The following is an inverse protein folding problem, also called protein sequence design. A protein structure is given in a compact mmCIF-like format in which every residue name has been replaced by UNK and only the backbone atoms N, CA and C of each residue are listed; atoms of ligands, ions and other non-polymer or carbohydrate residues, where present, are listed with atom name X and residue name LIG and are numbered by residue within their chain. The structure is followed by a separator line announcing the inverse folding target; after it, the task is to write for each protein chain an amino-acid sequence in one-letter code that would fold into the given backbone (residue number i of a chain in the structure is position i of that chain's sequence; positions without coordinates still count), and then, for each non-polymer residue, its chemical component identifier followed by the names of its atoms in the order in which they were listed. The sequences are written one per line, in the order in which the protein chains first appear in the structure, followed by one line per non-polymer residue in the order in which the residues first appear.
data_IF_142350901811
#
_entry.id   IF_142350901811
#
_cell.length_a   1.000
_cell.length_b   1.000
_cell.length_c   1.000
_cell.angle_alpha   90.00
_cell.angle_beta   90.00
_cell.angle_gamma   90.00
#
_symmetry.space_group_name_H-M   'P 1'
#
loop_
_entity.id
_entity.type
_entity.pdbx_description
1 polymer ?
#
# COMPACT_ATOMS: atom_id res chain seq x y z
N UNK A 1 10.43 26.61 -0.09
CA UNK A 1 9.04 25.92 0.53
C UNK A 1 8.55 24.93 0.27
N UNK A 2 7.97 25.22 -0.81
CA UNK A 2 7.28 24.06 -1.62
C UNK A 2 8.25 22.54 -1.61
N UNK A 3 9.01 23.20 -2.28
CA UNK A 3 10.24 22.20 -2.45
C UNK A 3 11.00 20.70 -1.43
N UNK A 4 10.68 22.08 -0.23
CA UNK A 4 10.85 20.85 1.06
C UNK A 4 9.70 19.66 1.47
N UNK A 5 8.87 20.25 1.41
CA UNK A 5 7.37 19.75 1.03
C UNK A 5 7.38 18.86 0.15
N UNK A 6 7.73 18.45 -0.97
CA UNK A 6 7.66 17.53 -1.73
C UNK A 6 8.62 16.40 -1.57
N UNK A 7 10.01 17.07 -1.02
CA UNK A 7 10.88 15.98 -1.07
C UNK A 7 10.93 15.53 0.12
N UNK A 8 9.71 16.04 1.30
CA UNK A 8 9.79 15.22 2.75
C UNK A 8 8.41 13.93 2.28
N UNK A 9 7.62 14.29 1.22
CA UNK A 9 6.39 13.38 0.64
C UNK A 9 7.62 11.99 -0.44
N UNK A 10 7.88 12.90 -1.40
CA UNK A 10 8.86 12.12 -2.01
C UNK A 10 9.78 10.57 -1.18
N UNK A 11 10.25 11.34 0.15
CA UNK A 11 11.09 10.48 1.19
C UNK A 11 10.26 9.46 1.23
N UNK A 12 8.91 10.07 1.93
CA UNK A 12 8.00 8.96 2.74
C UNK A 12 7.50 7.82 1.59
N UNK A 13 6.87 8.25 0.68
CA UNK A 13 6.79 7.34 -0.91
C UNK A 13 7.24 6.41 -1.25
N UNK A 14 8.90 6.78 -1.19
CA UNK A 14 9.80 5.71 -2.00
C UNK A 14 10.51 4.62 -0.13
N UNK A 15 10.24 5.45 0.88
CA UNK A 15 10.22 4.54 2.08
C UNK A 15 9.04 3.34 1.72
N UNK A 16 8.15 3.89 1.95
CA UNK A 16 6.70 3.06 2.06
C UNK A 16 6.69 2.02 0.46
N UNK A 17 6.82 2.06 -0.32
CA UNK A 17 6.78 1.33 -1.71
C UNK A 17 8.13 0.49 -1.71
N UNK A 18 9.25 1.06 -0.91
CA UNK A 18 10.47 -0.01 -0.71
C UNK A 18 9.91 -1.42 0.16
N UNK A 19 9.84 -0.34 1.60
CA UNK A 19 8.95 -1.83 2.07
C UNK A 19 8.29 -2.86 1.91
N UNK A 20 6.95 -2.25 0.85
CA UNK A 20 5.87 -2.70 0.90
C UNK A 20 6.49 -4.01 -0.32
N UNK A 21 7.37 -3.52 -1.12
CA UNK A 21 7.82 -4.49 -1.94
C UNK A 21 8.85 -5.30 -1.56
N UNK A 22 9.44 -5.46 -0.52
CA UNK A 22 10.33 -6.18 -0.30
C UNK A 22 9.42 -7.13 0.69
N UNK A 23 8.67 -6.82 1.22
CA UNK A 23 7.61 -7.88 1.93
C UNK A 23 6.81 -8.85 0.79
N UNK A 24 6.35 -7.99 -0.94
CA UNK A 24 5.92 -9.21 -1.67
C UNK A 24 6.80 -9.86 -1.67
N UNK A 25 8.30 -8.90 -2.28
CA UNK A 25 9.23 -10.59 -2.64
C UNK A 25 9.41 -11.49 -2.06
N UNK A 26 9.22 -11.37 -0.52
CA UNK A 26 9.99 -11.95 0.28
C UNK A 26 8.95 -12.91 0.68
N UNK A 27 7.59 -12.72 0.45
CA UNK A 27 6.44 -14.14 0.38
C UNK A 27 6.05 -14.60 -1.08
N UNK A 28 6.96 -13.84 -2.06
CA UNK A 28 6.71 -14.73 -3.27
C UNK A 28 5.36 -14.11 -3.96
N UNK A 29 4.49 -13.49 -3.71
CA UNK A 29 3.33 -12.82 -4.39
C UNK A 29 3.62 -12.60 -5.45
N UNK A 30 2.55 -12.48 -6.06
CA UNK A 30 2.07 -11.77 -7.62
C UNK A 30 1.51 -10.44 -7.42
N UNK A 31 1.85 -9.96 -6.34
CA UNK A 31 1.21 -8.66 -6.62
C UNK A 31 2.45 -7.42 -6.29
N UNK A 32 1.99 -6.02 -7.20
CA UNK A 32 2.98 -5.16 -7.07
C UNK A 32 2.51 -3.57 -6.32
N UNK A 33 3.35 -2.36 -6.42
CA UNK A 33 2.96 -1.32 -5.60
C UNK A 33 2.73 -0.63 -7.31
N UNK A 34 2.03 0.18 -6.65
CA UNK A 34 1.64 1.79 -7.83
C UNK A 34 1.63 3.02 -7.10
N UNK A 35 2.78 3.86 -7.58
CA UNK A 35 2.42 4.82 -6.95
C UNK A 35 2.54 5.93 -7.95
N UNK A 36 2.16 7.37 -7.39
CA UNK A 36 2.20 8.16 -7.97
C UNK A 36 1.87 9.44 -6.97
N UNK A 37 3.13 10.08 -6.82
CA UNK A 37 3.41 11.43 -6.11
C UNK A 37 3.40 11.04 -4.48
N UNK A 38 2.47 11.29 -3.90
CA UNK A 38 2.73 10.98 -2.63
C UNK A 38 1.37 9.80 -2.77
N UNK A 39 0.79 9.40 -3.61
CA UNK A 39 -0.70 8.44 -3.55
C UNK A 39 0.10 7.37 -3.95
N UNK A 40 -0.54 5.97 -3.53
CA UNK A 40 -0.46 5.03 -4.08
C UNK A 40 -1.45 4.06 -3.62
N UNK A 41 -0.85 2.48 -4.07
CA UNK A 41 -1.92 1.26 -3.48
C UNK A 41 -1.00 0.10 -4.22
N UNK A 42 -1.45 -1.06 -3.32
CA UNK A 42 -0.67 -2.34 -3.56
C UNK A 42 -1.62 -2.93 -4.23
N UNK A 43 -1.32 -3.53 -5.33
CA UNK A 43 -2.41 -3.97 -6.50
C UNK A 43 -2.48 -5.53 -6.29
N UNK A 44 -3.45 -6.55 -6.25
CA UNK A 44 -3.34 -7.80 -5.34
C UNK A 44 -3.21 -8.09 -7.19
N UNK A 45 -2.40 -8.16 -7.66
CA UNK A 45 -2.33 -9.11 -9.05
C UNK A 45 -0.81 -8.71 -9.26
N UNK A 46 -0.56 -9.40 -10.65
CA UNK A 46 0.90 -10.06 -11.01
C UNK A 46 1.01 -8.37 -12.50
N UNK A 47 0.45 -8.47 -12.91
CA UNK A 47 0.11 -7.57 -13.80
C UNK A 47 -0.31 -6.19 -13.79
N UNK A 48 -0.12 -5.18 -14.49
CA UNK A 48 -0.65 -3.65 -14.17
C UNK A 48 -1.85 -3.80 -14.61
N UNK A 49 -2.67 -2.84 -14.56
CA UNK A 49 -4.13 -2.74 -14.38
C UNK A 49 -4.36 -1.47 -15.48
N UNK A 50 -4.57 -1.97 -16.50
CA UNK A 50 -4.66 -1.20 -17.51
C UNK A 50 -6.16 -0.71 -18.24
N UNK A 51 -7.13 -1.13 -18.01
CA UNK A 51 -8.41 -1.06 -18.27
C UNK A 51 -9.37 -1.57 -16.91
N UNK A 52 -10.88 -1.24 -17.39
CA UNK A 52 -11.58 -1.59 -16.08
C UNK A 52 -11.96 -3.10 -15.73
N UNK A 53 -11.87 -3.76 -17.00
CA UNK A 53 -11.83 -4.78 -16.83
C UNK A 53 -10.49 -5.82 -15.98
N UNK A 54 -9.59 -5.29 -16.52
CA UNK A 54 -8.49 -5.89 -15.41
C UNK A 54 -8.89 -5.91 -14.30
N UNK A 55 -9.13 -4.57 -13.34
CA UNK A 55 -9.67 -4.26 -12.44
C UNK A 55 -10.39 -4.79 -11.46
N UNK A 56 -11.81 -5.42 -12.59
CA UNK A 56 -12.73 -6.20 -11.86
C UNK A 56 -12.22 -7.90 -11.77
N UNK A 57 -11.48 -8.36 -12.41
CA UNK A 57 -10.29 -9.92 -11.87
C UNK A 57 -9.96 -9.55 -10.50
N UNK A 58 -9.64 -8.14 -10.30
CA UNK A 58 -8.71 -8.38 -8.75
C UNK A 58 -9.83 -8.84 -7.22
N UNK A 59 -9.06 -9.65 -6.72
CA UNK A 59 -9.86 -10.42 -5.41
C UNK A 59 -10.16 -9.63 -4.12
N UNK A 60 -11.60 -8.58 -4.70
CA UNK A 60 -11.73 -7.90 -3.42
C UNK A 60 -11.81 -8.65 -2.17
N UNK A 61 -11.61 -9.66 -2.00
CA UNK A 61 -11.23 -10.29 -0.19
C UNK A 61 -10.07 -9.85 -0.03
N UNK A 62 -9.17 -10.04 -0.75
CA UNK A 62 -7.30 -9.22 -0.08
C UNK A 62 -7.54 -7.89 0.12
N UNK A 63 -8.24 -7.19 -0.88
CA UNK A 63 -8.27 -5.76 -0.27
C UNK A 63 -9.00 -5.67 0.63
N UNK A 64 -10.30 -5.87 1.05
CA UNK A 64 -10.53 -6.14 2.11
C UNK A 64 -10.42 -6.60 3.93
N UNK A 65 -9.58 -8.01 3.22
CA UNK A 65 -8.70 -8.09 4.78
C UNK A 65 -7.54 -7.16 5.08
N UNK A 66 -7.17 -6.64 4.17
CA UNK A 66 -5.50 -6.02 4.19
C UNK A 66 -6.74 -4.41 4.83
N UNK A 67 -7.80 -3.74 4.82
CA UNK A 67 -7.99 -2.92 5.01
C UNK A 67 -8.05 -2.91 6.56
N UNK A 68 -9.20 -4.21 7.06
CA UNK A 68 -9.13 -4.74 8.48
C UNK A 68 -8.04 -4.93 9.02
N UNK A 69 -7.21 -5.24 8.38
CA UNK A 69 -5.64 -5.72 9.34
C UNK A 69 -4.96 -3.67 9.21
N UNK A 70 -4.71 -2.90 8.50
CA UNK A 70 -4.13 -1.96 8.67
C UNK A 70 -4.98 -0.87 9.93
N UNK A 71 -6.47 -1.07 9.90
CA UNK A 71 -7.49 -0.53 10.26
C UNK A 71 -7.28 -0.89 12.06
N UNK A 72 -7.14 -2.17 12.30
CA UNK A 72 -6.96 -2.83 13.65
C UNK A 72 -5.25 -2.61 14.03
N UNK A 73 -4.16 -2.02 13.15
CA UNK A 73 -2.86 -2.11 13.75
C UNK A 73 -3.15 -0.29 13.89
N UNK A 74 -3.97 0.49 13.59
CA UNK A 74 -4.16 1.83 13.73
C UNK A 74 -4.15 2.50 12.46
N UNK A 75 -4.26 2.33 11.34
CA UNK A 75 -3.88 2.73 10.28
C UNK A 75 -5.18 2.72 9.76
N UNK A 76 -5.83 4.26 9.15
CA UNK A 76 -7.34 4.17 8.82
C UNK A 76 -7.32 4.69 7.48
N UNK A 77 -7.60 3.73 6.26
CA UNK A 77 -7.53 3.62 5.11
C UNK A 77 -9.33 4.35 4.66
N UNK A 78 -9.05 5.12 3.57
CA UNK A 78 -10.74 5.66 3.12
C UNK A 78 -11.31 4.23 2.70
N UNK A 79 -12.74 4.42 2.63
CA UNK A 79 -13.74 2.84 2.87
C UNK A 79 -12.98 2.19 1.23
N UNK A 80 -13.68 0.65 1.64
CA UNK A 80 -12.58 0.01 1.05
C UNK A 80 -13.24 -0.13 -0.74
N UNK A 81 -12.38 -1.16 -1.31
CA UNK A 81 -12.93 -1.09 -2.89
C UNK A 81 -11.82 -2.22 -2.86
N UNK A 82 -11.63 -2.79 -4.35
CA UNK A 82 -10.27 -4.02 -4.41
C UNK A 82 -8.98 -3.08 -4.39
N UNK A 83 -8.91 -2.24 -4.06
CA UNK A 83 -7.59 -1.53 -3.65
C UNK A 83 -7.86 -0.25 -3.40
N UNK A 84 -6.96 -0.63 -1.92
CA UNK A 84 -6.90 0.30 -0.78
C UNK A 84 -5.55 1.63 -1.52
N UNK A 85 -6.04 2.93 -1.77
CA UNK A 85 -4.81 3.82 -1.65
C UNK A 85 -5.00 4.71 -0.97
N UNK A 86 -3.36 4.70 0.08
CA UNK A 86 -3.39 5.44 0.67
C UNK A 86 -2.93 7.18 0.12
N UNK A 87 -2.76 8.27 1.19
CA UNK A 87 -2.62 9.21 0.26
C UNK A 87 -1.81 10.70 1.30
N UNK A 88 -0.48 10.10 1.59
CA UNK A 88 0.41 10.61 2.04
C UNK A 88 0.06 12.35 2.42
N UNK A 89 0.67 12.84 3.66
CA UNK A 89 0.77 14.42 3.37
C UNK A 89 1.78 14.68 4.34
N UNK A 90 2.02 16.16 4.06
CA UNK A 90 3.24 16.57 5.06
C UNK A 90 3.05 16.23 6.88
N UNK A 91 2.24 16.02 7.37
CA UNK A 91 1.69 15.62 8.35
C UNK A 91 2.52 14.39 8.76
N UNK A 92 2.38 13.43 8.23
CA UNK A 92 3.26 12.02 8.05
C UNK A 92 4.61 12.31 8.55
N UNK A 93 4.94 11.40 9.04
CA UNK A 93 6.60 11.01 9.13
C UNK A 93 6.84 9.20 9.34
N UNK A 94 8.06 8.97 9.35
CA UNK A 94 8.67 7.78 8.62
C UNK A 94 7.51 6.75 9.41
N UNK A 95 7.45 7.00 11.29
CA UNK A 95 7.12 6.51 12.22
C UNK A 95 5.66 5.93 11.47
N UNK A 96 4.59 6.91 10.75
CA UNK A 96 3.42 6.39 10.26
C UNK A 96 3.46 5.60 9.49
N UNK A 97 4.65 5.43 8.43
CA UNK A 97 5.00 5.08 7.05
C UNK A 97 5.28 3.30 7.62
N UNK A 98 6.10 3.38 8.65
CA UNK A 98 6.61 2.01 8.89
C UNK A 98 5.49 1.59 9.85
N UNK A 99 4.43 1.73 9.97
CA UNK A 99 3.46 1.61 10.55
C UNK A 99 2.14 0.59 9.70
N UNK A 100 2.21 1.44 8.50
CA UNK A 100 1.67 1.16 7.77
C UNK A 100 2.41 -0.66 7.21
N UNK A 101 3.40 -0.20 6.99
CA UNK A 101 4.55 -1.34 6.35
C UNK A 101 4.47 -2.77 6.88
N UNK A 102 4.44 -2.21 8.70
CA UNK A 102 4.38 -3.52 9.46
C UNK A 102 3.21 -4.25 9.43
N UNK A 103 1.91 -3.34 9.23
CA UNK A 103 0.38 -3.77 9.37
C UNK A 103 0.44 -4.81 8.03
N UNK A 104 0.84 -3.79 6.71
CA UNK A 104 1.66 -5.01 5.22
C UNK A 104 2.08 -6.10 5.61
N UNK A 105 3.43 -6.26 6.16
CA UNK A 105 3.64 -7.70 6.13
C UNK A 105 3.02 -8.38 7.56
N UNK A 106 2.20 -8.07 8.23
CA UNK A 106 1.42 -9.01 9.12
C UNK A 106 0.20 -9.97 8.55
N UNK A 107 -0.36 -8.94 7.40
CA UNK A 107 -1.18 -9.52 6.47
C UNK A 107 -0.43 -9.91 5.45
N UNK A 108 0.51 -9.80 5.18
CA UNK A 108 1.25 -10.80 3.95
C UNK A 108 1.29 -12.53 4.77
N UNK A 109 2.07 -12.32 5.74
CA UNK A 109 2.24 -13.58 6.60
C UNK A 109 0.67 -14.16 7.15
N UNK A 110 0.10 -14.10 7.58
CA UNK A 110 -1.52 -13.90 7.20
C UNK A 110 -2.29 -14.55 5.97
N UNK A 111 -1.72 -14.47 4.69
CA UNK A 111 -2.51 -14.60 3.33
C UNK A 111 -1.10 -15.99 3.06
N UNK A 112 -0.09 -16.15 3.31
CA UNK A 112 0.52 -17.16 2.73
C UNK A 112 0.98 -18.14 3.94
N UNK A 113 -0.66 -18.36 4.79
CA UNK A 113 -0.69 -20.14 5.20
C UNK A 113 -1.54 -20.98 5.20
#
# INVERSE_FOLDING_TARGET
MYKRQYAHLDGLATRLRASLEATIAEHGFEWHVVTAGAKGCVTFRRDRVREFRDFLGIDARLGHLHWLMQHNGGVFLPPWGKVEQWLLSVQHNTDDVDRFAANFARFAEAVAV
#
